data_IF_092145748299
#
_entry.id   IF_092145748299
#
_cell.length_a   1.000
_cell.length_b   1.000
_cell.length_c   1.000
_cell.angle_alpha   90.00
_cell.angle_beta   90.00
_cell.angle_gamma   90.00
#
_symmetry.space_group_name_H-M   'P 1'
#
loop_
_entity.id
_entity.type
_entity.pdbx_description
1 polymer ?
#
# COMPACT_ATOMS: atom_id res chain seq x y z
N UNK A 1 -19.67 7.93 2.98
CA UNK A 1 -19.74 6.81 3.09
C UNK A 1 -17.94 6.31 3.01
N UNK A 2 -17.94 4.89 4.11
CA UNK A 2 -16.93 4.80 3.94
C UNK A 2 -16.07 3.60 3.13
N UNK A 3 -14.70 3.41 2.41
CA UNK A 3 -14.46 2.69 1.01
C UNK A 3 -13.19 2.31 1.81
N UNK A 4 -12.64 0.99 1.12
CA UNK A 4 -11.15 0.73 1.22
C UNK A 4 -10.66 0.38 -0.03
N UNK A 5 -9.41 0.69 -0.15
CA UNK A 5 -8.60 0.25 -1.39
C UNK A 5 -7.68 -0.08 -1.01
N UNK A 6 -7.13 -1.49 -1.37
CA UNK A 6 -6.30 -2.00 -1.35
C UNK A 6 -5.13 -1.79 -2.36
N UNK A 7 -3.70 -1.73 -2.27
CA UNK A 7 -2.60 -1.56 -2.94
C UNK A 7 -1.56 -2.95 -2.24
N UNK A 8 -1.27 -3.24 -3.65
CA UNK A 8 0.09 -4.31 -3.51
C UNK A 8 1.17 -4.07 -4.22
N UNK A 9 2.29 -4.47 -3.44
CA UNK A 9 3.94 -4.34 -4.16
C UNK A 9 4.86 -5.42 -4.17
N UNK A 10 5.73 -5.76 -5.25
CA UNK A 10 6.30 -6.52 -4.61
C UNK A 10 7.52 -6.81 -4.08
N UNK A 11 8.24 -6.17 -2.94
CA UNK A 11 9.72 -6.02 -2.37
C UNK A 11 10.78 -6.68 -2.55
N UNK A 12 11.46 -5.95 -3.55
CA UNK A 12 13.35 -7.26 -4.26
C UNK A 12 13.84 -6.33 -2.97
N UNK A 13 15.09 -7.63 -2.97
CA UNK A 13 15.84 -7.31 -1.58
C UNK A 13 16.65 -6.60 -1.54
N UNK A 14 17.64 -5.74 -2.77
CA UNK A 14 18.42 -4.54 -2.56
C UNK A 14 17.39 -3.22 -2.79
N UNK A 15 15.59 -3.69 -3.18
CA UNK A 15 15.34 -1.99 -3.32
C UNK A 15 14.09 -1.77 -1.91
N UNK A 16 14.41 -2.65 -1.59
CA UNK A 16 13.16 -2.66 -0.50
C UNK A 16 12.87 -1.28 -0.27
N UNK A 17 13.62 -0.75 0.29
CA UNK A 17 13.22 0.92 0.74
C UNK A 17 12.26 2.00 -0.90
N UNK A 18 13.01 1.42 -1.75
CA UNK A 18 12.95 2.22 -2.63
C UNK A 18 11.09 1.22 -3.27
N UNK A 19 10.81 0.08 -2.91
CA UNK A 19 9.65 -0.36 -3.22
C UNK A 19 8.73 0.49 -2.52
N UNK A 20 8.94 0.50 -1.21
CA UNK A 20 8.16 0.80 -0.22
C UNK A 20 7.62 2.49 -0.30
N UNK A 21 8.78 3.57 -0.98
CA UNK A 21 8.43 4.33 -0.94
C UNK A 21 7.43 4.63 -2.44
N UNK A 22 7.94 3.64 -3.75
CA UNK A 22 6.69 3.77 -4.62
C UNK A 22 5.21 3.10 -4.39
N UNK A 23 5.22 2.38 -3.41
CA UNK A 23 4.06 1.94 -2.91
C UNK A 23 2.92 3.46 -2.27
N UNK A 24 3.52 4.11 -1.12
CA UNK A 24 3.83 5.62 -0.78
C UNK A 24 3.06 6.37 -1.63
N UNK A 25 4.06 6.47 -2.86
CA UNK A 25 3.43 7.55 -3.77
C UNK A 25 2.11 7.02 -4.52
N UNK A 26 2.14 5.65 -4.52
CA UNK A 26 0.82 5.20 -5.11
C UNK A 26 -0.26 5.45 -3.99
N UNK A 27 -0.65 5.72 -3.04
CA UNK A 27 -1.20 5.40 -2.27
C UNK A 27 -1.66 6.84 -2.07
N UNK A 28 -0.58 7.99 -2.08
CA UNK A 28 -0.71 9.66 -2.20
C UNK A 28 -1.33 9.72 -3.29
N UNK A 29 -1.01 9.64 -4.25
CA UNK A 29 -1.82 9.54 -5.82
C UNK A 29 -3.31 9.25 -5.67
N UNK A 30 -3.30 8.48 -5.38
CA UNK A 30 -5.01 7.99 -5.06
C UNK A 30 -5.78 9.00 -4.30
N UNK A 31 -5.10 9.31 -3.22
CA UNK A 31 -5.82 10.67 -2.07
C UNK A 31 -6.37 11.63 -3.11
N UNK A 32 -4.92 11.73 -3.46
CA UNK A 32 -5.18 13.24 -4.48
C UNK A 32 -6.59 13.02 -5.83
N UNK A 33 -6.15 12.07 -6.43
CA UNK A 33 -6.86 12.23 -7.88
C UNK A 33 -8.26 12.26 -6.88
N UNK A 34 -8.38 11.14 -5.91
CA UNK A 34 -10.26 11.31 -6.03
C UNK A 34 -10.60 12.17 -4.61
N UNK A 35 -9.76 13.36 -4.19
CA UNK A 35 -10.25 14.43 -3.47
C UNK A 35 -10.51 13.97 -2.14
N UNK A 36 -9.83 12.74 -1.50
CA UNK A 36 -9.90 12.56 -0.61
C UNK A 36 -9.98 13.57 0.42
N UNK A 37 -10.95 13.75 1.27
CA UNK A 37 -10.44 14.49 2.64
C UNK A 37 -10.14 13.77 4.03
N UNK A 38 -10.40 12.76 4.12
CA UNK A 38 -10.35 12.81 4.99
C UNK A 38 -10.02 10.50 4.95
N UNK A 39 -8.53 10.46 5.83
CA UNK A 39 -8.34 9.31 6.04
C UNK A 39 -8.70 8.86 7.22
N UNK A 40 -9.07 7.28 7.07
CA UNK A 40 -9.77 6.99 8.84
C UNK A 40 -8.36 6.13 8.94
N UNK A 41 -7.73 4.92 8.00
CA UNK A 41 -6.83 4.34 8.72
C UNK A 41 -5.92 3.75 7.65
N UNK A 42 -4.23 3.32 7.79
CA UNK A 42 -3.60 3.09 6.57
C UNK A 42 -3.32 1.56 7.28
N UNK A 43 -3.47 0.27 7.31
CA UNK A 43 -2.96 -1.08 7.39
C UNK A 43 -1.80 -1.67 6.98
N UNK A 44 -1.27 -2.63 7.48
CA UNK A 44 -0.31 -2.76 6.32
C UNK A 44 -0.32 -4.69 6.73
N UNK A 45 0.21 -5.53 5.83
CA UNK A 45 0.25 -6.87 5.90
C UNK A 45 1.35 -7.40 5.24
N UNK A 46 2.36 -7.82 5.40
CA UNK A 46 3.60 -9.08 4.77
C UNK A 46 3.02 -10.23 4.14
N UNK A 47 3.74 -10.18 2.88
CA UNK A 47 3.14 -11.70 2.31
C UNK A 47 4.62 -12.35 1.69
N UNK A 48 4.61 -13.18 2.64
CA UNK A 48 5.74 -14.29 2.23
C UNK A 48 5.67 -15.49 1.80
N UNK A 49 6.49 -15.77 0.23
CA UNK A 49 6.20 -17.03 -0.54
C UNK A 49 7.01 -17.99 0.68
N UNK A 50 6.11 -19.37 0.16
CA UNK A 50 7.09 -20.62 0.92
C UNK A 50 8.37 -20.55 0.44
N UNK A 51 9.34 -20.47 0.14
CA UNK A 51 10.66 -20.24 -0.35
C UNK A 51 11.66 -19.42 -0.11
N UNK A 52 10.94 -18.35 0.31
CA UNK A 52 11.47 -17.08 0.81
C UNK A 52 12.23 -16.00 -0.06
N UNK A 53 11.71 -16.58 -1.86
CA UNK A 53 12.50 -15.82 -2.48
C UNK A 53 11.78 -14.49 -3.01
N UNK A 54 10.45 -14.19 -2.44
CA UNK A 54 9.82 -13.34 -3.24
C UNK A 54 9.11 -12.79 -1.98
N UNK A 55 8.91 -11.51 -1.25
CA UNK A 55 8.38 -10.87 -0.56
C UNK A 55 7.33 -9.85 -0.81
N UNK A 56 6.47 -9.55 -0.45
CA UNK A 56 5.38 -8.79 -0.63
C UNK A 56 4.37 -7.91 0.34
N UNK A 57 4.12 -6.68 0.27
CA UNK A 57 3.30 -5.57 1.05
C UNK A 57 1.81 -5.51 0.68
N UNK A 58 0.96 -5.77 1.30
CA UNK A 58 -0.12 -4.97 1.02
C UNK A 58 -0.45 -3.86 1.85
N UNK A 59 -1.17 -3.20 1.04
CA UNK A 59 -1.73 -1.87 1.98
C UNK A 59 -3.33 -1.70 1.92
N UNK A 60 -3.71 -1.83 3.14
CA UNK A 60 -5.74 -1.14 2.81
C UNK A 60 -5.62 0.25 3.52
N UNK A 61 -6.18 0.91 2.39
CA UNK A 61 -6.87 2.22 2.93
C UNK A 61 -7.67 2.16 2.97
N UNK A 62 -8.30 2.68 4.36
CA UNK A 62 -9.85 2.85 4.81
C UNK A 62 -9.89 4.46 4.74
N UNK A 63 -11.14 5.34 3.77
CA UNK A 63 -10.96 6.06 3.96
C UNK A 63 -12.72 6.80 4.20
N UNK A 64 -13.22 8.35 3.75
CA UNK A 64 -14.55 8.45 3.93
C UNK A 64 -14.31 9.41 2.44
N UNK A 65 -15.62 8.89 1.87
CA UNK A 65 -16.09 9.78 0.63
C UNK A 65 -17.00 10.37 0.75
#
# INVERSE_FOLDING_TARGET
MIKVKTFGQVLKIFETQKELHGLDEEVNSFIKANNIAKVISVSDAILAEAGGATQGVIRVLTYEE
#
